data_IF_892638601846
#
_entry.id   IF_892638601846
#
_cell.length_a   1.000
_cell.length_b   1.000
_cell.length_c   1.000
_cell.angle_alpha   90.00
_cell.angle_beta   90.00
_cell.angle_gamma   90.00
#
_symmetry.space_group_name_H-M   'P 1'
#
loop_
_entity.id
_entity.type
_entity.pdbx_description
1 polymer ?
#
# COMPACT_ATOMS: atom_id res chain seq x y z
N UNK A 1 12.39 76.40 -41.03
CA UNK A 1 12.18 76.02 -39.42
C UNK A 1 10.76 75.59 -39.70
N UNK A 2 10.29 74.84 -39.35
CA UNK A 2 10.30 74.32 -38.14
C UNK A 2 9.34 75.24 -37.11
N UNK A 3 8.24 74.56 -35.91
CA UNK A 3 7.78 73.31 -35.84
C UNK A 3 6.92 74.28 -35.39
N UNK A 4 5.40 73.00 -35.47
CA UNK A 4 4.20 71.78 -34.58
C UNK A 4 3.57 72.51 -33.36
N UNK A 5 2.75 71.64 -33.42
CA UNK A 5 1.41 71.95 -33.34
C UNK A 5 0.44 72.10 -31.96
N UNK A 6 -1.06 72.26 -31.81
CA UNK A 6 -2.20 71.86 -31.58
C UNK A 6 -2.51 70.77 -30.87
N UNK A 7 -2.29 70.78 -29.77
CA UNK A 7 -2.63 69.37 -28.80
C UNK A 7 -3.97 69.25 -28.26
N UNK A 8 -4.90 68.65 -29.17
CA UNK A 8 -6.44 68.42 -28.19
C UNK A 8 -6.28 67.12 -28.35
N UNK A 9 -6.10 66.13 -27.19
CA UNK A 9 -6.73 64.81 -27.61
C UNK A 9 -7.14 64.06 -26.01
N UNK A 10 -8.35 63.58 -26.11
CA UNK A 10 -8.96 63.31 -24.76
C UNK A 10 -8.28 62.05 -24.51
N UNK A 11 -8.42 61.16 -22.94
CA UNK A 11 -7.51 60.30 -23.06
C UNK A 11 -8.55 59.44 -23.01
N UNK A 12 -8.09 58.03 -24.17
CA UNK A 12 -8.71 56.55 -24.49
C UNK A 12 -8.02 56.07 -23.40
N UNK A 13 -6.99 56.43 -22.35
CA UNK A 13 -6.60 55.20 -21.40
C UNK A 13 -7.32 54.80 -20.46
N UNK A 14 -8.76 55.20 -19.96
CA UNK A 14 -9.54 54.67 -18.68
C UNK A 14 -10.31 54.01 -18.85
N UNK A 15 -10.83 53.49 -20.41
CA UNK A 15 -11.56 52.15 -20.45
C UNK A 15 -11.04 50.63 -20.31
N UNK A 16 -9.47 50.98 -20.51
CA UNK A 16 -8.57 49.69 -20.54
C UNK A 16 -9.00 49.39 -19.61
N UNK A 17 -8.06 50.44 -18.06
CA UNK A 17 -8.05 50.27 -16.86
C UNK A 17 -9.36 49.57 -16.18
N UNK A 18 -10.34 49.66 -16.32
CA UNK A 18 -11.82 49.79 -15.77
C UNK A 18 -11.90 47.75 -16.04
N UNK A 19 -12.32 47.66 -17.20
CA UNK A 19 -11.98 46.22 -18.05
C UNK A 19 -11.15 45.39 -17.44
N UNK A 20 -9.94 45.67 -17.17
CA UNK A 20 -8.47 44.74 -16.95
C UNK A 20 -9.17 44.29 -15.36
N UNK A 21 -9.21 45.76 -14.40
CA UNK A 21 -9.49 45.53 -13.23
C UNK A 21 -10.58 44.36 -12.84
N UNK A 22 -11.94 44.46 -13.42
CA UNK A 22 -12.95 44.02 -13.71
C UNK A 22 -12.67 42.35 -14.21
N UNK A 23 -11.36 42.10 -15.18
CA UNK A 23 -11.29 40.81 -15.50
C UNK A 23 -10.32 40.34 -14.63
N UNK A 24 -9.61 40.99 -13.59
CA UNK A 24 -8.74 40.29 -12.49
C UNK A 24 -9.90 40.22 -11.20
N UNK A 25 -10.77 40.72 -11.20
CA UNK A 25 -11.82 40.35 -10.04
C UNK A 25 -12.48 39.30 -10.30
N UNK A 26 -13.04 38.94 -11.48
CA UNK A 26 -13.91 37.86 -11.69
C UNK A 26 -12.44 36.51 -11.80
N UNK A 27 -11.46 36.97 -12.44
CA UNK A 27 -10.61 35.68 -11.74
C UNK A 27 -10.28 34.90 -10.76
N UNK A 28 -10.06 36.36 -9.70
CA UNK A 28 -9.49 36.15 -8.52
C UNK A 28 -10.97 35.29 -7.53
N UNK A 29 -12.03 35.60 -8.12
CA UNK A 29 -13.45 34.63 -7.28
C UNK A 29 -13.48 33.59 -8.00
N UNK A 30 -13.06 33.19 -9.38
CA UNK A 30 -12.97 31.95 -9.72
C UNK A 30 -12.47 31.32 -9.48
N UNK A 31 -10.77 31.25 -9.15
CA UNK A 31 -9.89 30.96 -8.30
C UNK A 31 -10.02 30.77 -6.67
N UNK A 32 -10.92 31.70 -6.04
CA UNK A 32 -11.11 31.33 -4.85
C UNK A 32 -12.52 30.06 -4.76
N UNK A 33 -13.70 30.49 -5.67
CA UNK A 33 -14.62 29.12 -5.78
C UNK A 33 -14.32 28.41 -6.04
N UNK A 34 -13.22 27.36 -6.74
CA UNK A 34 -12.24 26.40 -7.44
C UNK A 34 -11.66 25.81 -6.43
N UNK A 35 -10.67 26.89 -5.36
CA UNK A 35 -10.16 26.75 -4.28
C UNK A 35 -11.27 26.09 -2.87
N UNK A 36 -12.43 26.57 -3.39
CA UNK A 36 -13.45 26.18 -1.87
C UNK A 36 -13.88 24.77 -2.38
N UNK A 37 -14.04 24.75 -3.70
CA UNK A 37 -14.87 23.88 -4.19
C UNK A 37 -13.99 22.75 -3.69
N UNK A 38 -12.33 22.74 -3.79
CA UNK A 38 -11.75 21.64 -4.07
C UNK A 38 -11.19 21.34 -2.69
N UNK A 39 -11.89 22.18 -1.57
CA UNK A 39 -11.58 21.83 0.00
C UNK A 39 -12.60 20.87 0.58
N UNK A 40 -13.94 21.53 -0.22
CA UNK A 40 -15.17 20.42 0.26
C UNK A 40 -15.49 19.01 -0.42
N UNK A 41 -14.49 18.93 -1.86
CA UNK A 41 -14.76 17.75 -2.46
C UNK A 41 -13.39 16.99 -2.21
N UNK A 42 -12.45 17.84 -1.59
CA UNK A 42 -11.34 16.70 -1.04
C UNK A 42 -11.26 15.52 -0.42
N UNK A 43 -10.64 14.82 -0.39
CA UNK A 43 -10.73 13.60 0.38
C UNK A 43 -10.15 14.25 1.85
N UNK A 44 -11.21 14.05 3.02
CA UNK A 44 -11.26 14.79 4.44
C UNK A 44 -10.31 13.74 5.08
N UNK A 45 -9.39 14.86 5.01
CA UNK A 45 -7.65 14.72 5.50
C UNK A 45 -7.62 15.69 6.55
N UNK A 46 -7.16 15.32 7.86
CA UNK A 46 -6.84 14.11 8.31
C UNK A 46 -7.69 12.81 8.99
N UNK A 47 -7.82 11.63 8.50
CA UNK A 47 -8.52 10.64 9.10
C UNK A 47 -7.84 9.80 10.44
N UNK A 48 -7.02 10.65 10.80
CA UNK A 48 -6.17 9.97 12.57
C UNK A 48 -7.01 9.59 13.52
N UNK A 49 -8.27 10.03 13.34
CA UNK A 49 -8.82 9.98 14.70
C UNK A 49 -9.64 8.44 15.16
N UNK A 50 -9.40 7.46 14.30
CA UNK A 50 -9.98 6.39 14.62
C UNK A 50 -8.82 5.39 14.67
N UNK A 51 -9.07 4.11 15.78
CA UNK A 51 -7.78 3.46 15.90
C UNK A 51 -8.15 2.25 14.29
N UNK A 52 -9.32 2.03 13.93
CA UNK A 52 -8.90 1.48 12.39
C UNK A 52 -8.36 2.16 11.52
N UNK A 53 -8.02 3.32 11.34
CA UNK A 53 -7.43 4.15 9.90
C UNK A 53 -5.76 4.13 10.36
N UNK A 54 -5.60 3.70 11.71
CA UNK A 54 -3.75 3.83 12.00
C UNK A 54 -3.72 2.27 11.69
N UNK A 55 -4.54 1.43 12.22
CA UNK A 55 -3.86 0.29 12.08
C UNK A 55 -4.05 -0.19 10.39
N UNK A 56 -4.99 0.17 9.29
CA UNK A 56 -4.74 0.54 7.64
C UNK A 56 -3.83 1.17 7.46
N UNK A 57 -3.06 2.68 8.08
CA UNK A 57 -1.94 2.61 7.64
C UNK A 57 -0.78 2.07 8.14
N UNK A 58 -1.09 1.41 9.14
CA UNK A 58 0.35 0.28 9.53
C UNK A 58 0.38 -1.02 8.34
N UNK A 59 -1.25 -1.45 8.08
CA UNK A 59 -1.13 -2.50 7.95
C UNK A 59 -1.26 -2.52 5.74
N UNK A 60 -1.57 -1.68 5.49
CA UNK A 60 -1.98 -0.96 4.17
C UNK A 60 -1.04 -1.26 2.56
N UNK A 61 0.54 -1.92 3.26
CA UNK A 61 1.11 -2.18 2.30
C UNK A 61 1.45 -3.88 2.62
N UNK A 62 0.88 -4.85 3.64
CA UNK A 62 0.37 -5.95 3.47
C UNK A 62 -0.72 -6.42 3.97
N UNK A 63 -1.72 -6.04 3.22
CA UNK A 63 -3.28 -5.85 2.57
C UNK A 63 -3.29 -7.28 1.59
N UNK A 64 -3.72 -8.13 1.95
CA UNK A 64 -4.05 -9.51 1.04
C UNK A 64 -4.71 -8.85 -0.28
N UNK A 65 -3.78 -9.57 -1.41
CA UNK A 65 -4.40 -8.88 -2.83
C UNK A 65 -4.87 -9.95 -3.12
N UNK A 66 -6.66 -10.31 -3.01
CA UNK A 66 -7.36 -11.00 -3.24
C UNK A 66 -7.48 -11.49 -5.04
N UNK A 67 -7.09 -10.79 -5.87
CA UNK A 67 -7.11 -10.55 -7.54
C UNK A 67 -6.22 -11.22 -7.83
N UNK A 68 -4.66 -11.12 -7.17
CA UNK A 68 -3.42 -11.42 -7.80
C UNK A 68 -3.62 -12.65 -7.46
N UNK A 69 -4.38 -13.30 -5.79
CA UNK A 69 -4.31 -14.44 -5.19
C UNK A 69 -5.30 -15.28 -6.69
N UNK A 70 -6.24 -14.69 -6.68
CA UNK A 70 -7.42 -15.82 -7.38
C UNK A 70 -7.21 -15.98 -8.57
N UNK A 71 -5.78 -15.06 -9.57
CA UNK A 71 -5.52 -14.89 -10.52
C UNK A 71 -4.11 -16.17 -10.39
N UNK A 72 -3.29 -16.08 -9.23
CA UNK A 72 -2.83 -17.36 -9.31
C UNK A 72 -3.27 -18.74 -9.21
N UNK A 73 -4.25 -18.73 -8.46
CA UNK A 73 -4.99 -19.85 -8.34
C UNK A 73 -5.64 -19.98 -9.39
N UNK A 74 -6.08 -19.43 -10.12
CA UNK A 74 -6.74 -19.55 -11.53
C UNK A 74 -5.50 -20.44 -12.53
N UNK A 75 -4.70 -19.93 -12.55
CA UNK A 75 -3.44 -20.21 -13.26
C UNK A 75 -2.59 -21.99 -12.78
N UNK A 76 -2.55 -22.02 -11.58
CA UNK A 76 -2.21 -23.33 -11.27
C UNK A 76 -3.23 -24.46 -11.36
N UNK A 77 -4.15 -23.82 -11.34
CA UNK A 77 -5.35 -24.79 -11.34
C UNK A 77 -5.38 -24.77 -12.65
N UNK A 78 -5.33 -23.73 -13.75
CA UNK A 78 -5.06 -24.65 -15.24
C UNK A 78 -3.94 -24.88 -16.08
N UNK A 79 -2.85 -24.99 -15.15
CA UNK A 79 -1.37 -25.62 -15.35
C UNK A 79 -1.78 -26.82 -14.80
N UNK A 80 -2.62 -27.64 -13.70
CA UNK A 80 -2.77 -28.38 -12.80
C UNK A 80 -3.71 -29.21 -14.07
N UNK A 81 -4.58 -28.82 -14.74
CA UNK A 81 -5.44 -29.34 -15.76
C UNK A 81 -4.53 -29.62 -17.12
N UNK A 82 -3.69 -28.85 -17.10
CA UNK A 82 -2.58 -28.84 -18.70
C UNK A 82 -1.66 -30.61 -18.71
N UNK A 83 -1.31 -30.47 -17.27
CA UNK A 83 -0.35 -31.74 -17.04
C UNK A 83 -0.60 -33.26 -16.76
N UNK A 84 -2.35 -33.37 -17.02
CA UNK A 84 -2.97 -34.75 -17.19
C UNK A 84 -2.85 -35.83 -17.91
N UNK A 85 -1.53 -35.51 -18.49
CA UNK A 85 -0.91 -36.44 -19.41
C UNK A 85 -0.08 -37.16 -18.70
N UNK A 86 1.08 -36.83 -18.01
CA UNK A 86 2.09 -37.85 -17.61
C UNK A 86 2.94 -37.69 -16.22
N UNK A 87 2.31 -36.50 -15.46
CA UNK A 87 3.46 -36.51 -14.51
C UNK A 87 2.73 -36.43 -12.98
N UNK A 88 1.58 -37.25 -12.49
CA UNK A 88 0.85 -37.29 -11.34
C UNK A 88 1.11 -38.19 -10.63
N UNK A 89 2.11 -37.10 -9.27
CA UNK A 89 2.01 -38.71 -7.90
C UNK A 89 1.29 -39.56 -7.69
N UNK A 90 1.74 -40.19 -7.39
CA UNK A 90 0.59 -41.66 -7.22
C UNK A 90 -0.03 -41.23 -5.70
N UNK A 91 -1.66 -41.93 -5.78
CA UNK A 91 -2.34 -41.61 -4.97
C UNK A 91 -1.39 -41.41 -3.39
N UNK A 92 -0.33 -42.25 -3.11
CA UNK A 92 0.06 -42.36 -1.78
C UNK A 92 1.42 -41.56 -1.87
N UNK A 93 2.19 -40.77 -2.51
CA UNK A 93 3.00 -39.90 -2.28
C UNK A 93 2.21 -38.60 -2.57
N UNK A 94 1.02 -38.44 -3.15
CA UNK A 94 -0.29 -37.33 -3.01
C UNK A 94 -0.22 -36.88 -1.21
N UNK A 95 -1.31 -37.63 -0.86
CA UNK A 95 -1.17 -38.11 0.63
C UNK A 95 -0.46 -37.74 1.06
N UNK A 96 1.20 -38.27 1.26
CA UNK A 96 2.30 -38.20 2.22
C UNK A 96 3.06 -36.68 2.28
N UNK A 97 2.65 -36.29 0.54
CA UNK A 97 3.48 -34.66 0.79
C UNK A 97 2.34 -33.81 1.56
N UNK A 98 1.01 -34.20 1.44
CA UNK A 98 -0.05 -33.31 2.43
C UNK A 98 0.51 -33.59 3.72
N UNK A 99 0.67 -34.71 3.86
CA UNK A 99 0.95 -35.09 5.69
C UNK A 99 2.33 -34.56 5.92
N UNK A 100 3.27 -34.38 5.21
CA UNK A 100 4.70 -33.84 5.45
C UNK A 100 4.80 -32.24 5.66
N UNK A 101 3.75 -31.62 4.17
CA UNK A 101 3.77 -30.28 4.73
C UNK A 101 2.81 -29.82 5.73
N UNK A 102 1.95 -30.59 6.85
CA UNK A 102 1.10 -30.08 7.56
C UNK A 102 2.51 -30.77 8.87
N UNK A 103 3.02 -31.39 8.82
CA UNK A 103 3.68 -31.45 9.72
C UNK A 103 4.84 -30.74 10.28
N UNK A 104 5.45 -30.17 9.00
CA UNK A 104 6.19 -28.83 8.72
C UNK A 104 5.55 -27.67 9.54
N UNK A 105 4.22 -26.91 8.87
CA UNK A 105 3.65 -25.96 9.81
C UNK A 105 3.29 -25.93 10.87
N UNK A 106 3.05 -27.57 11.78
CA UNK A 106 3.50 -27.64 13.03
C UNK A 106 4.52 -27.64 13.75
N UNK A 107 5.59 -27.73 13.06
CA UNK A 107 6.96 -27.77 13.60
C UNK A 107 6.98 -26.06 13.54
N UNK A 108 6.39 -25.31 12.28
CA UNK A 108 7.10 -24.05 12.86
C UNK A 108 6.04 -23.06 13.86
N UNK A 109 5.16 -23.72 14.19
CA UNK A 109 3.82 -23.17 15.16
C UNK A 109 4.54 -23.60 16.38
N UNK A 110 5.31 -24.52 16.36
CA UNK A 110 5.82 -25.26 17.91
C UNK A 110 7.56 -24.27 17.83
N UNK A 111 8.18 -23.61 17.12
CA UNK A 111 9.35 -22.90 16.94
C UNK A 111 8.75 -21.95 17.59
N UNK A 112 8.14 -21.10 16.87
CA UNK A 112 7.59 -20.24 17.14
C UNK A 112 7.18 -19.93 18.37
N UNK A 113 6.21 -20.70 18.86
CA UNK A 113 5.62 -21.19 20.44
C UNK A 113 6.20 -21.10 21.32
N UNK A 114 7.75 -21.51 21.30
CA UNK A 114 9.26 -21.59 22.23
C UNK A 114 9.69 -20.64 22.42
N UNK A 115 10.24 -19.90 20.91
CA UNK A 115 10.58 -18.76 20.74
C UNK A 115 10.14 -17.51 21.88
N UNK A 116 8.36 -17.53 21.36
CA UNK A 116 7.72 -16.29 22.36
C UNK A 116 7.82 -16.98 23.90
N UNK A 117 8.36 -17.92 24.14
CA UNK A 117 7.95 -18.31 25.73
C UNK A 117 9.28 -18.20 26.34
N UNK A 118 10.05 -17.87 25.56
CA UNK A 118 12.09 -17.66 25.69
C UNK A 118 11.33 -15.82 26.31
N UNK A 119 10.98 -15.01 25.19
CA UNK A 119 11.15 -13.69 25.24
C UNK A 119 10.34 -12.99 26.61
N UNK A 120 8.87 -13.86 26.50
CA UNK A 120 8.01 -13.74 28.06
C UNK A 120 8.14 -14.12 29.39
N UNK A 121 10.10 -14.41 29.29
CA UNK A 121 10.03 -15.01 30.63
C UNK A 121 11.13 -14.09 31.00
N UNK A 122 10.37 -13.55 32.47
CA UNK A 122 11.45 -12.09 33.18
C UNK A 122 13.00 -12.88 33.54
N UNK A 123 13.00 -14.13 33.57
CA UNK A 123 14.02 -14.60 34.81
C UNK A 123 15.13 -15.01 33.33
N UNK A 124 15.06 -15.00 32.45
CA UNK A 124 16.06 -14.76 31.21
C UNK A 124 16.35 -13.29 30.45
N UNK A 125 17.81 -13.32 30.88
CA UNK A 125 18.42 -11.95 30.79
C UNK A 125 18.94 -11.65 29.58
N UNK A 126 18.61 -12.59 28.66
CA UNK A 126 18.89 -12.45 27.16
C UNK A 126 18.45 -12.89 26.47
N UNK A 127 17.19 -12.67 25.65
CA UNK A 127 16.03 -13.53 25.22
C UNK A 127 16.96 -13.75 24.10
N UNK A 128 17.61 -12.84 23.35
CA UNK A 128 17.96 -12.71 21.74
C UNK A 128 19.25 -13.95 21.67
N UNK A 129 20.13 -14.27 22.50
CA UNK A 129 20.95 -15.54 22.80
C UNK A 129 20.30 -16.36 23.34
N UNK A 130 18.93 -16.76 24.02
CA UNK A 130 18.61 -17.88 24.22
C UNK A 130 17.72 -18.37 23.47
N UNK A 131 17.36 -17.55 22.38
CA UNK A 131 16.70 -17.74 21.39
C UNK A 131 17.81 -18.35 20.09
N UNK A 132 18.47 -17.69 19.69
CA UNK A 132 19.51 -17.47 18.50
C UNK A 132 18.70 -19.16 17.86
N UNK A 133 19.25 -20.27 18.41
CA UNK A 133 19.18 -21.39 17.58
C UNK A 133 18.14 -21.73 17.31
N UNK A 134 16.68 -21.61 18.45
CA UNK A 134 15.36 -21.81 17.74
C UNK A 134 15.23 -20.93 16.21
N UNK A 135 15.59 -19.21 16.87
CA UNK A 135 15.28 -18.71 15.53
C UNK A 135 16.08 -19.50 14.23
N UNK A 136 17.36 -19.92 13.98
CA UNK A 136 17.55 -20.80 13.38
C UNK A 136 16.91 -21.75 12.44
N UNK A 137 16.48 -22.57 13.44
CA UNK A 137 15.66 -24.05 13.35
C UNK A 137 14.30 -23.19 12.63
N UNK A 138 13.97 -22.06 12.97
CA UNK A 138 12.77 -21.39 12.51
C UNK A 138 12.86 -21.07 11.14
N UNK A 139 13.95 -20.06 10.84
CA UNK A 139 14.50 -19.86 9.78
C UNK A 139 14.49 -20.89 8.36
N UNK A 140 14.95 -22.15 9.03
CA UNK A 140 15.11 -23.59 7.75
C UNK A 140 14.16 -24.17 7.71
N UNK A 141 13.06 -23.87 8.75
CA UNK A 141 11.73 -24.78 8.63
C UNK A 141 10.80 -23.84 7.87
N UNK A 142 10.35 -22.23 7.73
CA UNK A 142 10.16 -21.64 6.74
C UNK A 142 11.03 -21.79 5.20
N UNK A 143 11.83 -21.80 5.10
CA UNK A 143 12.86 -22.26 3.84
C UNK A 143 12.29 -23.11 3.01
N UNK A 144 11.75 -24.22 4.02
CA UNK A 144 11.54 -25.58 3.19
C UNK A 144 9.92 -25.31 3.06
N UNK A 145 9.09 -24.99 3.76
CA UNK A 145 7.66 -23.90 3.17
C UNK A 145 7.36 -23.79 1.90
N UNK A 146 8.57 -22.84 2.14
CA UNK A 146 8.80 -22.02 0.48
C UNK A 146 9.32 -22.15 -0.63
N UNK A 147 9.94 -24.12 -0.46
CA UNK A 147 9.93 -24.94 -2.01
C UNK A 147 8.82 -25.46 -2.37
#
# INVERSE_FOLDING_TARGET
>A
MAALPDGRHQPMLYYFWTRTRLFLRHALLLLSCFSAIGLVLGPEWPAFQRPSDQIRAIVANQEFDFLVYELDVLALKGEAALVEGDGYLDEAARKQLVLDFVDLIGQIGRLEGQINLIYTDPAITDPEVASAELQQQLAEARAAAER
#
